data_IF_070410868823
#
_entry.id   IF_070410868823
#
_cell.length_a   1.000
_cell.length_b   1.000
_cell.length_c   1.000
_cell.angle_alpha   90.00
_cell.angle_beta   90.00
_cell.angle_gamma   90.00
#
_symmetry.space_group_name_H-M   'P 1'
#
loop_
_entity.id
_entity.type
_entity.pdbx_description
1 polymer ?
#
# COMPACT_ATOMS: atom_id res chain seq x y z
N UNK A 1 29.59 0.12 -31.80
CA UNK A 1 29.08 -1.45 -31.10
C UNK A 1 29.27 -1.78 -29.66
N UNK A 2 28.23 -1.78 -29.13
CA UNK A 2 28.18 -1.99 -27.61
C UNK A 2 28.83 -2.81 -27.17
N UNK A 3 29.91 -3.68 -26.80
CA UNK A 3 30.15 -4.60 -26.09
C UNK A 3 28.97 -5.49 -24.75
N UNK A 4 28.38 -6.32 -24.96
CA UNK A 4 27.64 -6.60 -24.08
C UNK A 4 28.77 -7.23 -22.78
N UNK A 5 28.42 -6.81 -21.48
CA UNK A 5 29.23 -7.09 -20.37
C UNK A 5 28.18 -8.18 -19.81
N UNK A 6 28.97 -9.50 -19.98
CA UNK A 6 27.59 -11.03 -19.12
C UNK A 6 28.52 -10.90 -17.76
N UNK A 7 27.82 -10.49 -17.00
CA UNK A 7 27.82 -10.98 -15.41
C UNK A 7 27.29 -12.07 -15.27
N UNK A 8 28.57 -13.07 -14.55
CA UNK A 8 28.64 -14.09 -14.19
C UNK A 8 28.60 -14.70 -12.71
N UNK A 9 29.23 -14.17 -11.51
CA UNK A 9 28.53 -13.77 -10.10
C UNK A 9 27.94 -12.65 -10.11
N UNK A 10 27.04 -12.84 -8.80
CA UNK A 10 26.29 -11.43 -8.11
C UNK A 10 27.76 -11.02 -7.44
N UNK A 11 26.88 -10.06 -6.63
CA UNK A 11 27.99 -9.08 -6.01
C UNK A 11 27.42 -9.71 -4.45
N UNK A 12 29.08 -10.46 -3.48
CA UNK A 12 28.49 -10.39 -2.10
C UNK A 12 28.65 -9.77 -1.54
N UNK A 13 28.41 -9.20 -0.68
CA UNK A 13 28.61 -8.25 0.49
C UNK A 13 28.04 -9.03 2.01
N UNK A 14 29.78 -9.06 2.07
CA UNK A 14 29.85 -9.59 3.35
C UNK A 14 29.70 -8.67 4.30
N UNK A 15 27.95 -8.76 5.10
CA UNK A 15 28.06 -7.48 6.30
C UNK A 15 28.46 -8.72 7.85
N UNK A 16 29.16 -7.72 8.27
CA UNK A 16 29.48 -8.62 9.87
C UNK A 16 28.65 -7.77 10.40
N UNK A 17 27.74 -9.04 11.61
CA UNK A 17 27.00 -8.60 12.56
C UNK A 17 25.31 -9.75 12.60
N UNK A 18 24.82 -10.07 12.99
CA UNK A 18 24.04 -10.46 13.11
C UNK A 18 22.50 -9.95 13.53
N UNK A 19 21.52 -9.41 12.91
CA UNK A 19 20.87 -8.68 13.53
C UNK A 19 20.05 -9.17 15.01
N UNK A 20 19.75 -8.33 16.13
CA UNK A 20 19.26 -9.35 17.12
C UNK A 20 17.40 -9.53 17.05
N UNK A 21 17.13 -10.34 17.12
CA UNK A 21 16.20 -11.36 17.15
C UNK A 21 15.19 -11.34 18.22
N UNK A 22 14.57 -9.44 18.40
CA UNK A 22 13.92 -8.67 18.83
C UNK A 22 13.00 -8.26 18.08
N UNK A 23 11.46 -8.46 18.79
CA UNK A 23 10.42 -7.56 18.14
C UNK A 23 10.33 -6.90 18.72
N UNK A 24 10.19 -5.58 18.50
CA UNK A 24 9.46 -4.35 19.20
C UNK A 24 8.32 -3.89 19.00
N UNK A 25 7.19 -4.19 19.26
CA UNK A 25 6.22 -3.47 19.00
C UNK A 25 5.71 -2.16 19.40
N UNK A 26 5.45 -1.33 18.20
CA UNK A 26 5.35 0.01 18.57
C UNK A 26 4.13 0.61 18.02
N UNK A 27 3.22 1.10 19.18
CA UNK A 27 1.81 1.56 18.69
C UNK A 27 1.96 2.95 17.94
N UNK A 28 1.84 3.21 16.84
CA UNK A 28 1.98 4.03 16.30
C UNK A 28 -0.04 4.67 16.21
N UNK A 29 -0.70 6.62 16.78
CA UNK A 29 -1.58 7.10 16.87
C UNK A 29 -2.48 7.27 15.35
N UNK A 30 -1.41 7.79 14.39
CA UNK A 30 -1.73 7.98 13.24
C UNK A 30 -0.85 7.66 12.14
N UNK A 31 -1.55 7.33 11.17
CA UNK A 31 -0.35 7.15 9.77
C UNK A 31 -1.15 7.72 8.99
N UNK A 32 -0.10 7.53 7.79
CA UNK A 32 -0.16 8.52 6.67
C UNK A 32 0.72 7.56 4.78
N UNK A 33 -1.13 7.52 3.90
CA UNK A 33 -0.49 7.05 2.99
C UNK A 33 -0.21 8.31 1.94
N UNK A 34 1.25 8.11 1.47
CA UNK A 34 1.41 9.45 0.43
C UNK A 34 1.78 8.71 -1.27
N UNK A 35 1.13 9.68 -1.47
CA UNK A 35 0.36 9.48 -2.91
C UNK A 35 1.67 9.41 -3.77
N UNK A 36 2.72 10.64 -3.35
CA UNK A 36 4.02 10.78 -4.04
C UNK A 36 5.02 10.06 -3.65
N UNK A 37 4.99 8.82 -2.65
CA UNK A 37 6.10 7.78 -2.79
C UNK A 37 6.33 6.75 -3.63
N UNK A 38 4.80 6.88 -4.07
CA UNK A 38 4.87 5.88 -5.45
C UNK A 38 5.23 6.10 -7.26
N UNK A 39 5.95 6.43 -7.63
CA UNK A 39 6.18 6.99 -9.01
C UNK A 39 5.37 6.94 -10.16
N UNK A 40 5.10 8.39 -10.74
CA UNK A 40 4.58 8.56 -11.83
C UNK A 40 2.65 8.30 -11.31
N UNK A 41 2.23 8.29 -10.00
CA UNK A 41 0.81 8.31 -9.48
C UNK A 41 0.12 9.51 -9.64
N UNK A 42 -0.97 9.90 -10.07
CA UNK A 42 -1.46 11.22 -10.07
C UNK A 42 -3.10 10.34 -9.30
N UNK A 43 -3.01 10.41 -8.08
CA UNK A 43 -4.44 10.09 -6.95
C UNK A 43 -5.74 10.59 -7.45
N UNK A 44 -6.46 9.81 -7.08
CA UNK A 44 -7.92 9.64 -7.31
C UNK A 44 -8.43 9.69 -6.19
N UNK A 45 -9.29 10.76 -5.29
CA UNK A 45 -9.20 9.76 -4.02
C UNK A 45 -11.07 8.78 -3.98
N UNK A 46 -11.19 8.11 -3.24
CA UNK A 46 -12.68 7.50 -2.77
C UNK A 46 -13.00 7.63 -1.88
N UNK A 47 -12.57 8.45 -0.37
CA UNK A 47 -12.98 8.83 1.07
C UNK A 47 -12.71 10.32 0.91
N UNK A 48 -13.50 10.34 2.07
CA UNK A 48 -13.98 11.41 2.40
C UNK A 48 -13.22 12.07 3.97
N UNK A 49 -12.07 13.03 4.21
CA UNK A 49 -12.39 13.53 5.87
C UNK A 49 -13.87 12.95 6.77
N UNK A 50 -13.41 12.26 7.76
CA UNK A 50 -14.03 12.09 8.86
C UNK A 50 -15.14 10.63 8.35
N UNK A 51 -14.43 9.81 7.17
CA UNK A 51 -14.86 8.28 6.83
C UNK A 51 -14.15 7.32 8.10
N UNK A 52 -15.19 6.49 8.46
CA UNK A 52 -14.17 5.76 8.96
C UNK A 52 -14.22 4.42 7.90
N UNK A 53 -12.64 3.53 8.09
CA UNK A 53 -12.19 3.01 7.06
C UNK A 53 -11.54 1.76 7.56
N UNK A 54 -11.42 0.67 7.82
CA UNK A 54 -10.48 -0.96 7.73
C UNK A 54 -9.45 -0.66 6.84
N UNK A 55 -8.34 -1.50 7.58
CA UNK A 55 -7.11 -2.08 6.76
C UNK A 55 -7.42 -2.83 5.74
N UNK A 56 -7.23 -2.18 4.81
CA UNK A 56 -7.29 -2.67 2.89
C UNK A 56 -8.16 -1.82 2.33
N UNK A 57 -9.19 -0.67 3.27
CA UNK A 57 -10.25 -0.24 2.83
C UNK A 57 -9.39 0.54 1.03
N UNK A 58 -9.97 0.79 0.17
CA UNK A 58 -9.08 1.12 -1.02
C UNK A 58 -9.23 3.38 -0.54
N UNK A 59 -8.57 3.99 -0.65
CA UNK A 59 -8.17 5.14 -0.18
C UNK A 59 -7.96 6.10 -1.51
N UNK A 60 -7.38 5.51 -2.46
CA UNK A 60 -7.41 6.06 -3.78
C UNK A 60 -7.01 5.72 -4.98
N UNK A 61 -7.10 5.60 -6.12
CA UNK A 61 -6.56 5.00 -7.09
C UNK A 61 -5.39 5.66 -8.16
N UNK A 62 -5.39 5.12 -9.06
CA UNK A 62 -4.31 5.87 -10.28
C UNK A 62 -5.10 6.34 -11.33
N UNK A 63 -5.41 7.79 -11.65
CA UNK A 63 -6.04 8.55 -12.72
C UNK A 63 -5.39 7.47 -13.85
N UNK A 64 -6.52 7.29 -14.61
CA UNK A 64 -6.30 6.16 -16.15
C UNK A 64 -5.77 4.85 -15.62
N UNK A 65 -6.16 4.41 -14.57
CA UNK A 65 -5.86 2.88 -14.22
C UNK A 65 -6.77 2.94 -12.73
N UNK A 66 -7.95 2.72 -13.08
CA UNK A 66 -8.78 2.63 -12.05
C UNK A 66 -9.42 1.54 -11.13
N UNK A 67 -8.88 0.37 -11.60
CA UNK A 67 -8.48 -1.20 -10.89
C UNK A 67 -7.48 -0.80 -9.91
N UNK A 68 -6.18 -0.24 -10.15
CA UNK A 68 -5.21 0.09 -9.48
C UNK A 68 -6.02 0.79 -8.45
N UNK A 69 -5.71 0.34 -6.94
CA UNK A 69 -5.88 0.60 -5.50
C UNK A 69 -5.30 0.52 -4.61
N UNK A 70 -4.87 1.73 -3.92
CA UNK A 70 -4.15 1.95 -3.16
C UNK A 70 -4.77 2.09 -1.66
N UNK A 71 -5.03 1.16 -1.05
CA UNK A 71 -5.62 0.67 0.38
C UNK A 71 -5.14 1.35 1.65
N UNK A 72 -5.69 1.71 2.29
CA UNK A 72 -5.58 1.74 3.82
C UNK A 72 -4.60 0.62 4.30
N UNK A 73 -3.27 0.84 4.79
CA UNK A 73 -2.73 0.14 5.80
C UNK A 73 -3.30 -0.36 7.54
N UNK A 74 -4.08 0.46 7.93
CA UNK A 74 -4.52 0.58 9.45
C UNK A 74 -6.20 0.61 9.20
N UNK A 75 -6.74 0.27 10.61
CA UNK A 75 -8.44 0.65 10.50
C UNK A 75 -8.50 1.98 11.34
N UNK A 76 -9.20 2.55 11.10
CA UNK A 76 -9.75 4.21 11.58
C UNK A 76 -10.51 5.02 11.60
N UNK A 77 -10.30 6.34 11.52
CA UNK A 77 -10.83 7.47 10.67
C UNK A 77 -9.76 8.29 9.94
N UNK A 78 -10.44 8.98 8.92
CA UNK A 78 -9.99 9.31 8.07
C UNK A 78 -9.17 10.78 8.31
N UNK A 79 -8.38 11.36 9.34
CA UNK A 79 -8.54 12.51 10.05
C UNK A 79 -8.52 13.53 9.12
N UNK A 80 -7.25 13.49 7.64
CA UNK A 80 -7.38 14.89 7.07
C UNK A 80 -6.85 13.94 5.54
N UNK A 81 -6.65 15.03 4.59
CA UNK A 81 -6.47 14.58 3.50
C UNK A 81 -5.80 16.29 2.66
N UNK A 82 -4.34 16.38 2.81
CA UNK A 82 -4.16 17.10 3.16
C UNK A 82 -3.10 17.55 1.60
N UNK A 83 -3.48 18.57 1.28
CA UNK A 83 -3.50 19.26 -0.35
C UNK A 83 -2.02 19.81 -0.22
N UNK A 84 -1.29 20.15 -1.06
CA UNK A 84 -0.23 21.03 -1.27
C UNK A 84 -0.63 21.94 -2.39
N UNK A 85 0.48 22.61 -3.08
CA UNK A 85 0.23 23.53 -4.40
C UNK A 85 -0.82 22.53 -4.87
N UNK A 86 -1.44 23.90 -6.05
CA UNK A 86 -2.10 22.60 -7.18
C UNK A 86 -3.52 21.88 -7.05
N UNK A 87 -3.96 22.01 -5.13
CA UNK A 87 -4.49 20.92 -4.58
C UNK A 87 -3.70 19.15 -4.96
N UNK A 88 -2.84 19.29 -4.92
CA UNK A 88 -2.10 18.06 -5.22
C UNK A 88 -2.08 17.22 -3.58
N UNK A 89 -2.60 15.75 -3.72
CA UNK A 89 -3.19 15.25 -2.59
C UNK A 89 -1.30 14.89 -2.19
N UNK A 90 -1.09 15.14 -1.08
CA UNK A 90 0.46 15.21 -0.30
C UNK A 90 0.10 13.85 0.74
N UNK A 91 -0.59 13.80 1.12
CA UNK A 91 -1.01 13.11 2.36
C UNK A 91 -2.41 12.43 2.26
N UNK A 92 -2.89 11.44 2.62
CA UNK A 92 -3.71 10.57 3.27
C UNK A 92 -3.84 10.38 5.02
N UNK A 93 -4.18 11.11 6.19
CA UNK A 93 -3.82 10.42 7.37
C UNK A 93 -5.04 10.25 7.69
N UNK A 94 -4.88 9.21 8.45
CA UNK A 94 -5.76 8.17 9.29
C UNK A 94 -5.14 8.19 10.86
N UNK A 95 -6.21 8.47 11.60
CA UNK A 95 -5.96 8.63 13.23
C UNK A 95 -6.68 6.56 13.35
N UNK A 96 -5.99 6.18 13.83
CA UNK A 96 -5.68 4.33 14.06
C UNK A 96 -6.60 4.06 15.13
N UNK A 97 -7.49 2.85 14.83
CA UNK A 97 -8.04 1.98 16.24
C UNK A 97 -6.75 1.47 16.74
N UNK A 98 -7.43 1.70 18.10
CA UNK A 98 -6.56 0.71 19.05
C UNK A 98 -6.53 -0.96 19.06
N UNK A 99 -7.82 -0.96 18.20
CA UNK A 99 -7.79 -3.03 17.74
C UNK A 99 -8.06 -2.55 16.38
N UNK A 100 -7.04 -3.49 15.34
CA UNK A 100 -6.99 -3.15 14.23
C UNK A 100 -8.32 -4.09 13.29
N UNK A 101 -9.66 -3.65 12.57
CA UNK A 101 -10.43 -4.45 11.59
C UNK A 101 -10.22 -3.88 10.41
N UNK A 102 -9.61 -5.33 9.61
CA UNK A 102 -9.70 -5.94 8.33
C UNK A 102 -10.91 -5.80 7.88
N UNK A 103 -10.66 -5.66 6.34
CA UNK A 103 -11.49 -5.85 5.43
C UNK A 103 -11.23 -6.75 4.73
N UNK A 104 -12.76 -8.13 4.97
CA UNK A 104 -12.68 -9.34 4.29
C UNK A 104 -12.80 -9.30 3.07
N UNK A 105 -11.56 -9.82 2.58
CA UNK A 105 -11.72 -10.32 0.98
C UNK A 105 -12.06 -11.48 0.25
N UNK A 106 -13.10 -12.65 1.49
CA UNK A 106 -13.17 -13.46 1.22
C UNK A 106 -11.98 -14.58 0.93
N UNK A 107 -12.12 -16.16 1.49
CA UNK A 107 -11.34 -16.94 1.74
C UNK A 107 -11.05 -17.77 0.34
N UNK A 108 -10.48 -18.07 -0.59
CA UNK A 108 -10.51 -18.77 -1.74
C UNK A 108 -9.89 -19.97 -1.76
N UNK A 109 -9.73 -20.94 -1.92
CA UNK A 109 -8.69 -22.29 -2.57
C UNK A 109 -7.87 -21.29 -4.01
N UNK A 110 -7.01 -21.31 -3.75
CA UNK A 110 -5.64 -20.99 -5.09
C UNK A 110 -6.54 -22.09 -6.29
N UNK A 111 -6.81 -23.45 -6.03
CA UNK A 111 -6.83 -24.17 -7.23
C UNK A 111 -8.08 -24.14 -7.94
N UNK A 112 -9.01 -23.25 -7.19
CA UNK A 112 -10.12 -23.09 -7.53
C UNK A 112 -10.22 -21.80 -8.48
N UNK A 113 -9.42 -21.14 -8.69
CA UNK A 113 -9.31 -19.91 -9.21
C UNK A 113 -8.60 -20.06 -10.18
N UNK A 114 -9.26 -19.33 -11.58
CA UNK A 114 -8.37 -19.08 -12.70
C UNK A 114 -7.44 -17.65 -12.45
N UNK A 115 -6.90 -17.44 -13.59
CA UNK A 115 -5.55 -16.49 -13.73
C UNK A 115 -6.34 -15.15 -13.54
N UNK A 116 -7.65 -14.98 -13.79
CA UNK A 116 -8.37 -13.61 -14.28
C UNK A 116 -8.75 -13.66 -12.65
N UNK A 117 -9.54 -14.45 -12.32
CA UNK A 117 -9.83 -13.74 -10.50
C UNK A 117 -8.83 -13.45 -9.43
N UNK A 118 -8.25 -14.63 -10.05
CA UNK A 118 -6.14 -14.31 -9.04
C UNK A 118 -5.97 -12.56 -9.30
N UNK A 119 -5.90 -12.38 -10.20
CA UNK A 119 -5.89 -10.65 -10.73
C UNK A 119 -7.01 -9.87 -10.53
N UNK A 120 -7.79 -10.56 -10.31
CA UNK A 120 -8.64 -9.25 -9.97
C UNK A 120 -8.81 -9.42 -8.18
N UNK A 121 -8.75 -10.49 -7.23
CA UNK A 121 -8.98 -10.17 -6.24
C UNK A 121 -7.42 -9.18 -5.71
N UNK A 122 -5.91 -9.60 -6.56
CA UNK A 122 -4.99 -8.68 -6.36
C UNK A 122 -5.31 -7.28 -6.19
N UNK A 123 -5.72 -7.02 -7.58
CA UNK A 123 -5.91 -5.16 -8.07
C UNK A 123 -6.73 -4.92 -6.64
N UNK A 124 -8.34 -5.35 -5.70
CA UNK A 124 -9.59 -5.06 -5.23
C UNK A 124 -8.69 -5.06 -3.68
N UNK A 125 -7.39 -5.35 -3.60
CA UNK A 125 -6.70 -6.12 -2.05
C UNK A 125 -5.47 -4.44 -2.18
N UNK A 126 -5.42 -3.91 -3.25
CA UNK A 126 -4.34 -3.48 -3.30
C UNK A 126 -2.72 -3.80 -3.05
N UNK A 127 -2.75 -5.26 -3.54
CA UNK A 127 -2.02 -5.80 -3.30
C UNK A 127 -1.09 -6.14 -5.22
N UNK A 128 -1.67 -5.43 -5.76
CA UNK A 128 -0.94 -5.64 -7.70
C UNK A 128 -0.01 -4.10 -7.48
#
# INVERSE_FOLDING_TARGET
MSKAIKITKGLDLKLYGEPMPEVVETFVSEYALKPKDFIGLTPKLLIEEGERVKAGTPLFYAKGKEKVLFTSPISGVVKQVKRGEKRVIEEVIISADKTIKYLDFGISSISELNAEQIKEKLLISGAW
#
